data_IF_020538075219
#
_entry.id   IF_020538075219
#
_cell.length_a   1.000
_cell.length_b   1.000
_cell.length_c   1.000
_cell.angle_alpha   90.00
_cell.angle_beta   90.00
_cell.angle_gamma   90.00
#
_symmetry.space_group_name_H-M   'P 1'
#
loop_
_entity.id
_entity.type
_entity.pdbx_description
1 polymer ?
#
# COMPACT_ATOMS: atom_id res chain seq x y z
N UNK A 1 3.36 -27.07 14.05
CA UNK A 1 3.34 -25.13 14.11
C UNK A 1 3.55 -25.04 12.61
N UNK A 2 4.63 -25.64 11.79
CA UNK A 2 5.23 -24.96 10.10
C UNK A 2 4.11 -25.46 9.42
N UNK A 3 3.57 -26.98 9.34
CA UNK A 3 2.30 -27.01 8.62
C UNK A 3 1.01 -26.47 9.01
N UNK A 4 0.49 -25.42 10.15
CA UNK A 4 -0.24 -25.01 10.59
C UNK A 4 -0.55 -23.42 9.69
N UNK A 5 0.25 -22.55 9.51
CA UNK A 5 0.93 -21.53 8.24
C UNK A 5 0.57 -21.94 7.19
N UNK A 6 1.09 -23.14 6.74
CA UNK A 6 0.55 -23.17 5.04
C UNK A 6 -1.02 -23.60 5.18
N UNK A 7 -1.50 -24.01 6.29
CA UNK A 7 -2.97 -24.62 6.01
C UNK A 7 -3.75 -23.36 6.50
N UNK A 8 -3.48 -22.42 7.42
CA UNK A 8 -3.87 -20.93 7.42
C UNK A 8 -3.98 -20.25 6.33
N UNK A 9 -2.57 -20.24 5.19
CA UNK A 9 -2.50 -19.85 4.34
C UNK A 9 -3.36 -20.03 3.25
N UNK A 10 -3.65 -21.30 3.02
CA UNK A 10 -4.96 -22.17 1.97
C UNK A 10 -5.67 -22.19 2.28
N UNK A 11 -6.31 -22.23 3.38
CA UNK A 11 -8.07 -21.94 3.78
C UNK A 11 -8.20 -20.04 3.31
N UNK A 12 -7.27 -19.28 3.89
CA UNK A 12 -7.62 -18.15 3.67
C UNK A 12 -7.34 -17.12 2.14
N UNK A 13 -6.58 -17.86 1.31
CA UNK A 13 -6.63 -18.09 0.39
C UNK A 13 -7.48 -18.51 -0.47
N UNK A 14 -8.12 -19.52 -0.30
CA UNK A 14 -9.41 -20.51 -0.92
C UNK A 14 -10.54 -19.54 -0.91
N UNK A 15 -10.97 -18.80 0.73
CA UNK A 15 -12.13 -18.10 1.11
C UNK A 15 -12.27 -16.52 0.66
N UNK A 16 -11.19 -16.21 0.00
CA UNK A 16 -11.16 -14.74 -0.93
C UNK A 16 -10.93 -15.06 -2.07
N UNK A 17 -10.65 -16.04 -2.71
CA UNK A 17 -9.94 -16.33 -4.08
C UNK A 17 -9.14 -15.38 -4.27
N UNK A 18 -7.94 -15.35 -3.46
CA UNK A 18 -6.73 -14.51 -3.75
C UNK A 18 -5.38 -15.49 -3.67
N UNK A 19 -4.49 -15.38 -4.46
CA UNK A 19 -3.25 -15.72 -4.45
C UNK A 19 -2.87 -15.82 -3.45
N UNK A 20 -2.12 -17.23 -3.07
CA UNK A 20 -1.78 -17.52 -1.97
C UNK A 20 -0.18 -16.89 -1.44
N UNK A 21 0.31 -15.69 -2.71
CA UNK A 21 1.49 -15.28 -2.32
C UNK A 21 0.90 -14.45 -1.81
N UNK A 22 -0.36 -13.57 -2.30
CA UNK A 22 -0.70 -12.41 -1.41
C UNK A 22 -0.91 -12.75 0.19
N UNK A 23 -1.49 -13.92 0.25
CA UNK A 23 -1.36 -14.15 2.10
C UNK A 23 -0.30 -14.31 2.54
N UNK A 24 0.95 -15.01 1.86
CA UNK A 24 1.62 -15.15 2.29
C UNK A 24 2.71 -13.53 3.23
N UNK A 25 2.81 -13.38 1.62
CA UNK A 25 2.94 -11.26 2.00
C UNK A 25 2.62 -10.82 3.73
N UNK A 26 1.03 -10.79 3.29
CA UNK A 26 0.49 -10.27 4.59
C UNK A 26 0.44 -10.68 5.72
N UNK A 27 0.75 -12.14 5.77
CA UNK A 27 1.45 -12.81 7.00
C UNK A 27 2.66 -12.55 7.68
N UNK A 28 3.93 -12.55 6.92
CA UNK A 28 5.06 -11.46 6.58
C UNK A 28 5.19 -10.42 7.03
N UNK A 29 4.02 -9.68 6.84
CA UNK A 29 3.96 -8.60 7.59
C UNK A 29 3.45 -8.26 8.61
N UNK A 30 2.27 -8.84 8.88
CA UNK A 30 1.63 -8.96 10.26
C UNK A 30 2.22 -9.73 11.14
N UNK A 31 3.22 -10.66 11.13
CA UNK A 31 4.17 -11.17 11.98
C UNK A 31 5.46 -10.07 12.69
N UNK A 32 6.03 -9.72 11.44
CA UNK A 32 6.66 -8.41 11.41
C UNK A 32 6.38 -7.61 12.40
N UNK A 33 5.14 -6.68 12.32
CA UNK A 33 4.46 -5.56 12.98
C UNK A 33 3.97 -6.39 14.61
N UNK A 34 3.67 -7.37 14.82
CA UNK A 34 3.60 -8.26 16.12
C UNK A 34 5.08 -8.37 17.10
N UNK A 35 6.20 -8.78 16.11
CA UNK A 35 7.58 -9.04 16.43
C UNK A 35 7.83 -7.50 17.16
N UNK A 36 7.72 -6.41 15.83
CA UNK A 36 8.47 -5.00 16.22
C UNK A 36 7.23 -4.53 17.64
N UNK A 37 6.27 -4.92 17.78
CA UNK A 37 5.92 -4.30 19.23
C UNK A 37 6.29 -5.03 20.75
N UNK A 38 6.91 -6.02 20.74
CA UNK A 38 8.21 -6.58 21.37
C UNK A 38 9.57 -5.28 21.90
N UNK A 39 9.63 -4.73 20.90
CA UNK A 39 10.82 -3.36 20.70
C UNK A 39 10.39 -2.57 21.62
N UNK A 40 11.46 -1.72 22.06
CA UNK A 40 10.62 -0.21 22.72
C UNK A 40 10.94 0.59 21.65
N UNK A 41 12.23 0.28 21.09
CA UNK A 41 12.91 1.22 19.79
C UNK A 41 12.16 1.13 18.57
N UNK A 42 12.03 1.77 17.59
CA UNK A 42 11.89 1.56 16.24
C UNK A 42 12.39 0.80 15.24
N UNK A 43 12.51 -0.22 15.51
CA UNK A 43 13.08 -1.42 15.17
C UNK A 43 12.68 -1.70 13.23
N UNK A 44 13.12 -1.96 12.70
CA UNK A 44 12.98 -2.73 11.58
C UNK A 44 12.89 -4.01 11.23
N UNK A 45 11.49 -4.82 11.34
CA UNK A 45 11.74 -6.01 11.06
C UNK A 45 11.01 -6.95 10.00
N UNK A 46 12.05 -7.80 9.67
CA UNK A 46 11.39 -8.54 8.05
C UNK A 46 11.25 -9.98 8.51
N UNK A 47 9.92 -10.38 8.08
CA UNK A 47 9.81 -11.91 8.25
C UNK A 47 9.79 -12.57 7.02
N UNK A 48 10.46 -14.03 6.83
CA UNK A 48 10.10 -14.45 5.89
C UNK A 48 9.71 -15.95 5.61
N UNK A 49 8.68 -16.52 5.38
CA UNK A 49 8.11 -17.61 5.31
C UNK A 49 8.36 -18.46 3.96
N UNK A 50 8.64 -19.90 4.23
CA UNK A 50 9.01 -20.98 3.36
C UNK A 50 7.57 -21.25 2.75
N UNK A 51 7.33 -21.49 1.39
CA UNK A 51 6.45 -21.59 1.04
C UNK A 51 5.84 -22.94 0.92
N UNK A 52 6.86 -23.49 1.38
CA UNK A 52 6.89 -25.74 0.72
C UNK A 52 6.91 -26.26 2.46
N UNK A 53 7.72 -25.66 3.48
CA UNK A 53 7.88 -26.38 5.16
C UNK A 53 7.12 -25.64 5.61
N UNK A 54 6.77 -24.16 5.46
CA UNK A 54 5.90 -22.87 6.33
C UNK A 54 6.79 -22.67 7.77
N UNK A 55 7.54 -22.94 7.58
CA UNK A 55 9.18 -22.37 8.77
C UNK A 55 9.35 -21.04 8.08
N UNK A 56 9.16 -20.11 9.53
CA UNK A 56 9.70 -19.11 8.98
C UNK A 56 10.75 -18.40 10.46
N UNK A 57 11.52 -17.20 9.16
CA UNK A 57 12.94 -17.04 9.92
C UNK A 57 12.44 -15.60 10.11
N UNK A 58 12.71 -14.95 11.17
CA UNK A 58 12.54 -13.67 11.78
C UNK A 58 14.09 -12.07 11.58
N UNK A 59 14.11 -11.55 10.50
CA UNK A 59 15.42 -10.98 10.89
C UNK A 59 14.98 -9.33 11.34
N UNK A 60 16.17 -8.92 11.56
CA UNK A 60 16.24 -7.35 12.24
C UNK A 60 16.75 -7.06 11.35
N UNK A 61 16.26 -5.56 11.16
CA UNK A 61 17.29 -5.07 9.40
C UNK A 61 17.63 -4.00 9.85
N UNK A 62 18.47 -3.67 9.11
CA UNK A 62 19.07 -1.71 8.92
C UNK A 62 19.54 -1.36 7.74
N UNK A 63 19.02 -0.19 7.33
CA UNK A 63 18.94 0.24 5.89
C UNK A 63 20.27 0.94 5.82
N UNK A 64 21.33 0.66 4.80
CA UNK A 64 22.79 1.03 5.16
C UNK A 64 22.50 2.58 4.30
N UNK A 65 23.13 3.75 4.98
CA UNK A 65 22.64 5.30 4.78
C UNK A 65 24.14 6.03 4.12
N UNK A 66 24.41 7.02 4.06
CA UNK A 66 25.69 7.04 3.41
C UNK A 66 26.54 7.66 4.76
N UNK A 67 27.67 7.62 4.31
CA UNK A 67 28.60 8.31 5.56
C UNK A 67 28.04 9.64 6.22
N UNK A 68 27.98 10.21 5.26
CA UNK A 68 27.65 12.07 5.30
C UNK A 68 26.36 12.24 5.88
N UNK A 69 25.22 11.52 5.49
CA UNK A 69 24.01 11.70 6.02
C UNK A 69 23.75 11.93 7.24
N UNK A 70 24.59 10.98 8.35
CA UNK A 70 24.49 10.62 9.06
C UNK A 70 23.57 9.48 10.00
N UNK A 71 22.99 9.88 11.32
CA UNK A 71 22.31 8.51 11.54
C UNK A 71 20.69 9.25 11.73
N UNK A 72 19.60 9.23 10.96
CA UNK A 72 18.73 9.95 11.01
C UNK A 72 17.75 9.15 12.40
N UNK A 73 17.58 8.06 11.75
CA UNK A 73 16.90 6.61 12.79
C UNK A 73 17.80 5.26 13.38
N UNK A 74 18.68 5.88 14.21
CA UNK A 74 19.87 4.87 14.81
C UNK A 74 18.78 3.57 15.12
N UNK A 75 18.14 3.27 15.38
CA UNK A 75 17.55 2.09 15.39
C UNK A 75 17.51 1.06 14.67
N UNK A 76 17.14 2.23 13.06
CA UNK A 76 17.04 0.83 11.80
C UNK A 76 18.03 1.62 10.56
N UNK A 77 19.14 2.57 10.83
CA UNK A 77 20.42 2.66 9.84
C UNK A 77 21.30 2.29 10.52
N UNK A 78 22.23 2.34 9.52
CA UNK A 78 23.41 2.01 9.55
C UNK A 78 24.79 2.35 8.80
N UNK A 79 25.28 3.04 8.71
CA UNK A 79 26.34 3.81 8.37
C UNK A 79 27.17 2.93 7.30
N UNK A 80 27.29 3.26 6.41
CA UNK A 80 27.89 2.64 4.87
C UNK A 80 29.46 2.10 5.30
N UNK A 81 30.28 3.14 5.51
CA UNK A 81 31.77 2.28 6.87
C UNK A 81 31.09 1.22 7.50
N UNK A 82 30.27 1.01 8.06
CA UNK A 82 29.98 -0.30 9.72
C UNK A 82 29.38 -1.33 8.47
N UNK A 83 28.59 -1.20 7.73
CA UNK A 83 27.67 -2.38 6.95
C UNK A 83 28.70 -2.56 6.12
N UNK A 84 29.81 -1.94 5.33
CA UNK A 84 31.15 -2.03 4.39
C UNK A 84 31.89 -3.26 5.59
N UNK A 85 31.93 -3.36 6.86
CA UNK A 85 33.11 -4.13 7.53
C UNK A 85 32.32 -5.64 7.67
N UNK A 86 31.10 -5.67 7.76
CA UNK A 86 30.42 -6.86 7.61
C UNK A 86 30.33 -7.28 6.09
N UNK A 87 29.82 -6.92 5.10
CA UNK A 87 29.40 -7.01 3.95
C UNK A 87 30.09 -6.16 3.26
N UNK A 88 31.46 -6.83 2.09
CA UNK A 88 32.13 -5.83 1.55
C UNK A 88 31.85 -5.53 0.66
N UNK A 89 30.81 -5.75 -0.48
CA UNK A 89 30.13 -5.43 -1.43
C UNK A 89 28.71 -4.30 -1.16
N UNK A 90 28.34 -4.21 0.04
CA UNK A 90 27.08 -3.46 0.60
C UNK A 90 27.10 -2.50 -0.07
N UNK A 91 25.90 -1.96 -0.48
CA UNK A 91 25.79 -0.52 -1.28
C UNK A 91 25.11 0.39 -0.20
N UNK A 92 24.76 2.15 -0.93
CA UNK A 92 23.57 2.32 0.28
C UNK A 92 22.45 2.22 -0.41
N UNK A 93 21.66 2.00 0.72
CA UNK A 93 20.32 1.30 0.17
C UNK A 93 19.66 0.23 0.28
N UNK A 94 20.79 -0.40 0.73
CA UNK A 94 20.93 -1.79 1.19
C UNK A 94 20.41 -1.94 2.40
N UNK A 95 19.87 -3.58 2.98
CA UNK A 95 19.77 -3.45 4.19
C UNK A 95 20.73 -4.54 4.58
N UNK A 96 20.97 -4.29 5.64
CA UNK A 96 21.79 -5.37 6.87
C UNK A 96 20.81 -6.51 7.53
N UNK A 97 21.03 -7.67 7.07
CA UNK A 97 19.54 -8.23 8.17
C UNK A 97 20.70 -9.18 9.24
N UNK A 98 20.08 -9.40 10.43
CA UNK A 98 20.68 -10.04 11.56
C UNK A 98 19.25 -10.92 11.93
N UNK A 99 19.65 -12.72 11.78
CA UNK A 99 18.28 -13.30 12.31
C UNK A 99 18.34 -13.22 13.70
N UNK A 100 16.48 -12.82 14.02
CA UNK A 100 16.47 -12.93 15.54
C UNK A 100 15.52 -14.26 15.78
N UNK A 101 15.16 -14.29 16.90
CA UNK A 101 14.05 -15.75 17.43
C UNK A 101 12.95 -15.33 16.86
N UNK A 102 12.17 -15.89 16.15
CA UNK A 102 11.09 -15.78 15.45
C UNK A 102 9.70 -16.04 16.71
N UNK A 103 9.04 -15.32 16.87
CA UNK A 103 7.95 -15.69 17.66
C UNK A 103 6.74 -16.78 17.51
N UNK A 104 6.52 -17.14 18.19
CA UNK A 104 5.73 -18.65 17.84
C UNK A 104 4.49 -18.16 17.48
N UNK A 105 4.21 -18.52 16.53
CA UNK A 105 2.23 -18.50 16.11
C UNK A 105 1.54 -18.53 17.09
N UNK A 106 1.16 -17.62 18.26
CA UNK A 106 -0.18 -18.09 18.93
C UNK A 106 -1.38 -17.24 18.41
N UNK A 107 -2.30 -17.48 19.36
CA UNK A 107 -3.95 -16.70 18.99
C UNK A 107 -3.68 -15.64 18.60
N UNK A 108 -3.02 -14.43 19.00
CA UNK A 108 -2.55 -13.04 18.42
C UNK A 108 -2.04 -12.91 17.13
N UNK A 109 -1.40 -13.83 16.86
CA UNK A 109 -1.33 -14.07 15.36
C UNK A 109 -2.07 -14.14 14.35
N UNK A 110 -2.70 -14.97 14.60
CA UNK A 110 -4.17 -15.37 13.53
C UNK A 110 -5.05 -14.25 13.54
N UNK A 111 -5.51 -13.93 14.46
CA UNK A 111 -6.40 -12.51 14.73
C UNK A 111 -5.81 -11.39 13.86
N UNK A 112 -4.16 -11.00 13.95
CA UNK A 112 -3.54 -9.71 13.46
C UNK A 112 -3.59 -9.94 12.03
N UNK A 113 -3.39 -11.14 10.97
CA UNK A 113 -3.13 -11.98 10.38
C UNK A 113 -4.25 -11.78 9.68
N UNK A 114 -5.02 -12.41 9.94
CA UNK A 114 -6.65 -12.00 9.63
C UNK A 114 -7.09 -10.48 8.81
N UNK A 115 -7.24 -9.80 9.83
CA UNK A 115 -7.16 -8.40 9.72
C UNK A 115 -5.93 -7.85 8.60
N UNK A 116 -4.48 -8.13 8.84
CA UNK A 116 -3.63 -7.53 7.79
C UNK A 116 -3.80 -8.06 6.37
N UNK A 117 -4.68 -9.57 6.45
CA UNK A 117 -4.91 -10.40 5.07
C UNK A 117 -5.92 -9.57 4.72
N UNK A 118 -6.89 -9.22 5.19
CA UNK A 118 -8.18 -8.84 5.01
C UNK A 118 -8.05 -7.11 4.13
N UNK A 119 -6.99 -6.49 4.74
CA UNK A 119 -6.14 -5.04 4.14
C UNK A 119 -5.56 -5.24 2.81
N UNK A 120 -4.97 -6.17 3.15
CA UNK A 120 -3.74 -6.37 1.84
C UNK A 120 -4.75 -7.05 0.34
N UNK A 121 -5.94 -7.38 0.74
CA UNK A 121 -6.82 -8.75 -0.34
C UNK A 121 -7.17 -7.20 -0.40
N UNK A 122 -8.15 -6.20 0.03
CA UNK A 122 -8.78 -4.90 -0.61
C UNK A 122 -8.06 -4.27 -1.48
N UNK A 123 -6.51 -4.24 -0.88
CA UNK A 123 -5.76 -3.17 -1.43
C UNK A 123 -5.17 -3.57 -3.06
N UNK A 124 -4.63 -5.41 -2.83
CA UNK A 124 -4.73 -5.81 -4.28
C UNK A 124 -5.68 -5.43 -5.34
N UNK A 125 -6.83 -5.75 -4.69
CA UNK A 125 -8.45 -5.37 -5.24
C UNK A 125 -8.62 -4.15 -5.75
N UNK A 126 -8.59 -3.32 -4.89
CA UNK A 126 -8.19 -2.03 -5.67
C UNK A 126 -7.11 -1.58 -6.94
N UNK A 127 -6.35 -1.96 -6.46
CA UNK A 127 -5.24 -1.89 -7.28
C UNK A 127 -5.46 -2.51 -8.60
N UNK A 128 -5.71 -3.75 -9.09
CA UNK A 128 -5.98 -4.32 -9.97
C UNK A 128 -7.64 -3.55 -10.71
N UNK A 129 -8.03 -3.35 -10.22
CA UNK A 129 -9.60 -2.25 -10.33
C UNK A 129 -9.08 -0.61 -10.92
N UNK A 130 -8.15 -0.42 -10.47
CA UNK A 130 -7.68 1.17 -11.15
C UNK A 130 -7.07 0.66 -12.27
N UNK A 131 -5.73 -0.19 -12.35
CA UNK A 131 -5.05 -0.63 -13.31
C UNK A 131 -5.60 -0.45 -14.68
N UNK A 132 -7.59 -1.73 -14.45
CA UNK A 132 -8.34 -1.70 -15.26
C UNK A 132 -8.61 -0.84 -15.67
N UNK A 133 -9.09 0.31 -15.19
CA UNK A 133 -9.93 1.42 -15.11
C UNK A 133 -8.80 2.62 -16.04
N UNK A 134 -7.20 2.30 -16.01
CA UNK A 134 -6.23 3.58 -16.26
C UNK A 134 -5.77 2.62 -17.89
N UNK A 135 -5.82 1.37 -18.13
CA UNK A 135 -5.49 0.73 -19.35
C UNK A 135 -6.89 1.21 -20.46
N UNK A 136 -8.14 1.60 -20.00
CA UNK A 136 -8.98 2.29 -20.77
C UNK A 136 -8.49 3.83 -21.66
N UNK A 137 -7.49 4.47 -20.98
CA UNK A 137 -7.22 5.36 -21.65
C UNK A 137 -7.72 7.04 -21.23
N UNK A 138 -9.11 6.60 -20.61
CA UNK A 138 -9.88 7.70 -20.33
C UNK A 138 -9.59 8.52 -19.27
N UNK A 139 -9.51 9.62 -19.85
CA UNK A 139 -8.70 11.36 -19.19
C UNK A 139 -9.90 11.80 -18.34
N UNK A 140 -10.94 11.88 -18.16
CA UNK A 140 -12.28 12.55 -17.46
C UNK A 140 -13.02 11.39 -17.06
N UNK A 141 -13.09 11.20 -16.02
CA UNK A 141 -13.98 10.38 -15.14
C UNK A 141 -15.34 10.75 -14.83
N UNK A 142 -16.17 9.73 -14.67
CA UNK A 142 -17.54 10.60 -14.87
C UNK A 142 -17.99 9.58 -13.48
N UNK A 143 -18.39 9.82 -12.21
CA UNK A 143 -18.70 9.42 -11.71
C UNK A 143 -19.80 10.07 -10.09
N UNK A 144 -19.98 9.52 -9.15
CA UNK A 144 -21.43 10.51 -8.45
C UNK A 144 -20.75 10.05 -6.71
N UNK A 145 -20.70 11.65 -6.62
CA UNK A 145 -20.58 11.64 -5.28
C UNK A 145 -20.96 10.61 -4.09
N UNK A 146 -20.19 9.98 -3.41
CA UNK A 146 -20.17 9.19 -2.17
C UNK A 146 -20.74 9.76 -1.06
N UNK A 147 -19.22 10.43 -0.95
CA UNK A 147 -18.84 11.07 1.00
C UNK A 147 -18.28 12.30 0.44
N UNK A 148 -18.33 13.22 1.63
CA UNK A 148 -17.65 15.10 1.42
C UNK A 148 -17.11 14.22 3.07
N UNK A 149 -15.49 14.34 2.57
CA UNK A 149 -14.56 14.28 4.07
C UNK A 149 -13.59 15.55 4.32
N UNK A 150 -13.00 15.38 4.96
CA UNK A 150 -12.13 17.11 5.38
C UNK A 150 -11.36 17.67 4.39
N UNK A 151 -11.19 16.63 3.72
CA UNK A 151 -9.87 16.76 2.39
C UNK A 151 -10.18 16.51 1.07
N UNK A 152 -11.89 16.42 0.89
CA UNK A 152 -12.50 16.39 -0.95
C UNK A 152 -14.20 15.85 -0.45
N UNK A 153 -13.77 15.51 -1.84
CA UNK A 153 -15.26 14.41 -1.85
C UNK A 153 -14.70 13.62 -2.52
N UNK A 154 -15.41 12.44 -1.85
CA UNK A 154 -15.24 11.07 -2.50
C UNK A 154 -15.81 10.50 -3.75
N UNK A 155 -15.55 10.59 -4.99
CA UNK A 155 -15.77 10.47 -6.09
C UNK A 155 -16.43 9.14 -6.47
N UNK A 156 -17.40 8.44 -6.70
CA UNK A 156 -17.12 7.11 -7.00
C UNK A 156 -17.76 6.64 -8.42
N UNK A 157 -17.06 5.65 -9.42
CA UNK A 157 -17.30 5.50 -10.65
C UNK A 157 -17.04 3.57 -10.62
N UNK A 158 -18.58 3.20 -10.25
CA UNK A 158 -18.35 1.64 -10.81
C UNK A 158 -18.12 1.14 -9.75
N UNK A 159 -16.34 0.65 -9.79
CA UNK A 159 -15.86 0.28 -8.84
C UNK A 159 -14.71 0.55 -7.86
N UNK A 160 -14.23 2.07 -8.74
CA UNK A 160 -13.28 2.65 -8.91
C UNK A 160 -13.82 3.96 -7.86
N UNK A 161 -12.96 4.47 -6.71
CA UNK A 161 -12.77 5.02 -5.93
C UNK A 161 -12.43 6.25 -6.32
N UNK A 162 -12.40 7.81 -6.42
CA UNK A 162 -11.30 8.35 -6.31
C UNK A 162 -11.69 9.99 -5.50
N UNK A 163 -10.39 10.70 -5.58
CA UNK A 163 -10.49 11.94 -4.25
C UNK A 163 -10.62 13.27 -5.26
N UNK A 164 -11.68 14.16 -5.29
CA UNK A 164 -11.91 15.00 -5.86
C UNK A 164 -11.27 16.35 -4.60
N UNK A 165 -9.90 16.84 -3.99
CA UNK A 165 -9.77 17.72 -3.23
C UNK A 165 -10.32 18.91 -3.49
N UNK A 166 -10.14 19.86 -2.54
CA UNK A 166 -10.79 21.08 -2.00
C UNK A 166 -9.96 22.26 -2.86
N UNK A 167 -9.38 22.21 -3.43
CA UNK A 167 -8.31 22.92 -4.23
C UNK A 167 -8.31 22.88 -5.73
N UNK A 168 -8.98 21.66 -5.57
CA UNK A 168 -9.34 21.19 -7.11
C UNK A 168 -10.98 21.66 -7.48
N UNK A 169 -11.70 21.64 -6.86
CA UNK A 169 -12.64 22.41 -7.08
C UNK A 169 -12.87 23.63 -7.73
N UNK A 170 -13.85 23.65 -8.20
CA UNK A 170 -14.08 24.79 -9.12
C UNK A 170 -15.09 25.97 -8.08
N UNK A 171 -14.26 26.75 -7.86
CA UNK A 171 -15.26 28.22 -6.67
C UNK A 171 -16.37 27.78 -6.80
N UNK A 172 -16.92 28.04 -6.06
CA UNK A 172 -18.68 28.24 -5.69
C UNK A 172 -19.56 26.98 -6.21
N UNK A 173 -18.99 26.12 -6.36
CA UNK A 173 -19.87 24.50 -7.02
C UNK A 173 -19.91 24.00 -5.81
N UNK A 174 -21.23 23.62 -5.01
CA UNK A 174 -21.92 23.23 -4.29
C UNK A 174 -22.13 21.41 -4.65
N UNK A 175 -21.51 20.58 -4.31
CA UNK A 175 -20.99 19.51 -4.75
C UNK A 175 -21.80 18.87 -3.44
N UNK A 176 -22.89 17.51 -3.59
CA UNK A 176 -23.63 16.89 -2.59
C UNK A 176 -23.36 15.75 -2.82
N UNK A 177 -23.66 14.90 -1.78
CA UNK A 177 -23.53 13.34 -1.56
C UNK A 177 -24.79 13.05 -2.54
N UNK A 178 -24.60 12.05 -3.31
CA UNK A 178 -25.30 11.83 -4.59
C UNK A 178 -25.02 12.42 -5.98
N UNK A 179 -24.36 13.64 -5.85
CA UNK A 179 -24.38 14.25 -7.32
C UNK A 179 -23.65 13.32 -8.20
N UNK A 180 -23.58 13.79 -9.53
CA UNK A 180 -22.79 13.31 -10.81
C UNK A 180 -21.79 14.33 -11.16
N UNK A 181 -20.54 13.96 -10.72
CA UNK A 181 -19.83 14.82 -11.42
C UNK A 181 -18.76 14.14 -12.57
N UNK A 182 -18.32 14.93 -13.35
CA UNK A 182 -16.99 14.66 -14.13
C UNK A 182 -15.77 15.16 -13.61
N UNK A 183 -14.70 14.62 -13.93
CA UNK A 183 -13.51 15.59 -12.84
C UNK A 183 -11.87 15.02 -13.89
N UNK A 184 -11.45 15.36 -14.42
CA UNK A 184 -9.83 15.14 -15.07
C UNK A 184 -9.30 14.55 -13.96
N UNK A 185 -8.71 13.10 -14.45
CA UNK A 185 -7.61 12.65 -13.88
C UNK A 185 -6.33 12.90 -13.60
N UNK A 186 -5.97 13.49 -12.34
CA UNK A 186 -4.54 14.60 -12.23
C UNK A 186 -3.34 13.52 -12.19
N UNK A 187 -3.80 12.96 -11.36
CA UNK A 187 -2.81 11.67 -11.00
C UNK A 187 -3.26 10.56 -10.41
N UNK A 188 -1.92 9.95 -10.07
CA UNK A 188 -2.91 8.12 -9.52
C UNK A 188 -1.72 8.31 -8.17
N UNK A 189 -2.38 8.30 -7.04
CA UNK A 189 -1.57 8.70 -5.89
C UNK A 189 -1.39 6.67 -5.22
N UNK A 190 -0.47 6.30 -5.01
CA UNK A 190 -0.52 4.72 -4.88
C UNK A 190 0.18 4.51 -3.22
N UNK A 191 0.68 5.73 -2.65
CA UNK A 191 1.11 5.74 -1.29
C UNK A 191 0.16 5.98 -0.24
N UNK A 192 -1.25 6.21 -0.38
CA UNK A 192 -2.00 6.79 0.86
C UNK A 192 -3.11 5.28 1.32
N UNK A 193 -2.88 4.75 1.85
CA UNK A 193 -3.81 4.03 1.96
C UNK A 193 -4.67 3.20 1.29
N UNK A 194 -3.80 2.69 0.43
CA UNK A 194 -4.42 2.52 -1.20
C UNK A 194 -4.63 2.94 -2.20
N UNK A 195 -4.30 2.41 -3.39
CA UNK A 195 -4.13 3.33 -4.65
C UNK A 195 -5.29 4.13 -4.64
N UNK A 196 -5.50 5.94 -4.57
CA UNK A 196 -6.53 6.13 -4.86
C UNK A 196 -5.90 7.70 -6.46
N UNK A 197 -7.56 7.66 -7.04
CA UNK A 197 -7.00 8.53 -8.17
C UNK A 197 -7.43 10.10 -7.75
N UNK A 198 -6.45 10.80 -7.72
CA UNK A 198 -6.72 12.76 -7.38
C UNK A 198 -7.61 13.19 -9.02
N UNK A 199 -8.28 14.02 -8.73
CA UNK A 199 -9.09 14.14 -9.91
C UNK A 199 -9.07 15.87 -9.43
N UNK A 200 -9.26 16.63 -10.90
CA UNK A 200 -9.27 18.10 -10.68
C UNK A 200 -10.16 18.65 -11.65
N UNK A 201 -11.25 19.42 -11.52
CA UNK A 201 -11.69 20.75 -12.28
C UNK A 201 -11.35 21.88 -12.19
N UNK A 202 -10.58 22.25 -12.01
CA UNK A 202 -9.66 23.81 -12.12
C UNK A 202 -8.68 23.48 -13.17
N UNK A 203 -7.87 22.10 -13.59
CA UNK A 203 -6.85 22.27 -14.36
C UNK A 203 -7.30 22.55 -15.98
N UNK A 204 -6.49 23.26 -16.38
CA UNK A 204 -6.53 23.60 -18.21
C UNK A 204 -7.27 22.36 -19.14
N UNK A 205 -7.35 20.94 -18.69
CA UNK A 205 -6.96 19.86 -19.33
C UNK A 205 -8.06 19.13 -19.34
N UNK A 206 -8.66 19.70 -18.36
CA UNK A 206 -10.30 19.36 -17.71
C UNK A 206 -11.51 19.82 -19.03
N UNK A 207 -10.89 21.53 -19.64
CA UNK A 207 -11.65 22.00 -20.39
C UNK A 207 -10.93 21.66 -21.41
N UNK A 208 -10.19 21.49 -22.27
CA UNK A 208 -9.71 21.00 -23.42
C UNK A 208 -10.33 19.37 -23.77
N UNK A 209 -10.25 18.97 -22.40
CA UNK A 209 -11.11 17.24 -23.41
C UNK A 209 -12.29 17.58 -22.56
N UNK A 210 -13.18 18.27 -22.04
CA UNK A 210 -14.44 18.62 -22.55
C UNK A 210 -15.33 18.81 -24.01
N UNK A 211 -14.15 19.87 -24.36
CA UNK A 211 -14.37 20.33 -25.45
C UNK A 211 -14.42 19.76 -26.73
N UNK A 212 -13.11 18.56 -26.46
CA UNK A 212 -12.86 17.73 -27.65
C UNK A 212 -14.18 16.99 -27.37
N UNK A 213 -14.65 16.26 -26.52
CA UNK A 213 -15.77 15.06 -26.36
C UNK A 213 -17.03 15.58 -26.65
N UNK A 214 -17.41 17.03 -26.84
CA UNK A 214 -18.49 18.12 -26.53
C UNK A 214 -18.78 18.18 -28.48
N UNK A 215 -17.63 18.48 -29.07
CA UNK A 215 -17.45 18.89 -30.45
C UNK A 215 -16.79 17.34 -31.38
N UNK A 216 -17.47 16.60 -31.62
CA UNK A 216 -17.04 15.74 -32.64
C UNK A 216 -16.18 16.34 -33.78
N UNK A 217 -15.23 16.50 -34.95
CA UNK A 217 -15.08 16.47 -35.85
C UNK A 217 -15.79 16.39 -36.75
#
# INVERSE_FOLDING_TARGET
>A
MSREVLMLAEALAREKNVDREIVFEALELALASATKKRYSEDVDIRVSIDRDSGEYETFRRWLVVPDEAGLQEPDKEILQFEAKEQISDIEVGDHIEEQIESLAFGRIGAQAAKQVILQRIRDAEREQILNDYLERGEKIMTGTVKRADKNGLIIESGRVEALLRRDQMIPKENLRSGDRVRAYILKVDREARGPQIELSRTCPEFLMKLFENEVPE
#
